data_IF_151717831078
#
_entry.id   IF_151717831078
#
_cell.length_a   1.000
_cell.length_b   1.000
_cell.length_c   1.000
_cell.angle_alpha   90.00
_cell.angle_beta   90.00
_cell.angle_gamma   90.00
#
_symmetry.space_group_name_H-M   'P 1'
#
loop_
_entity.id
_entity.type
_entity.pdbx_description
1 polymer ?
#
# COMPACT_ATOMS: atom_id res chain seq x y z
N UNK A 1 -0.56 54.68 39.82
CA UNK A 1 -1.55 54.36 41.00
C UNK A 1 -1.73 53.41 41.35
N UNK A 2 -1.32 52.59 42.21
CA UNK A 2 -1.93 51.22 42.90
C UNK A 2 -2.79 50.02 42.22
N UNK A 3 -3.02 48.96 42.91
CA UNK A 3 -1.78 48.31 43.24
C UNK A 3 -2.68 46.50 43.41
N UNK A 4 -1.92 45.60 43.12
CA UNK A 4 -1.58 44.35 43.90
C UNK A 4 -3.55 43.75 43.78
N UNK A 5 -2.66 42.12 43.62
CA UNK A 5 -2.95 41.15 44.64
C UNK A 5 -2.15 39.69 43.97
N UNK A 6 -0.88 39.04 44.54
CA UNK A 6 -0.11 38.39 44.78
C UNK A 6 -0.57 37.37 45.33
N UNK A 7 -1.50 35.90 45.64
CA UNK A 7 -1.08 35.03 46.86
C UNK A 7 -0.60 33.60 46.01
N UNK A 8 0.76 33.29 46.29
CA UNK A 8 0.88 31.54 46.21
C UNK A 8 0.32 31.22 47.80
N UNK A 9 0.53 29.92 47.41
CA UNK A 9 0.36 28.98 48.38
C UNK A 9 0.95 27.86 48.41
N UNK A 10 1.90 27.08 48.97
CA UNK A 10 3.06 25.82 48.83
C UNK A 10 2.71 25.48 49.85
N UNK A 11 2.87 23.78 49.68
CA UNK A 11 3.12 22.83 50.96
C UNK A 11 1.76 21.86 50.75
N UNK A 12 2.19 21.07 50.90
CA UNK A 12 2.83 19.76 50.97
C UNK A 12 2.62 18.07 50.81
N UNK A 13 3.63 17.36 50.54
CA UNK A 13 3.83 15.74 50.50
C UNK A 13 3.01 15.12 51.54
N UNK A 14 2.42 14.04 50.72
CA UNK A 14 2.30 12.83 51.68
C UNK A 14 2.45 11.34 51.12
N UNK A 15 3.53 10.50 50.79
CA UNK A 15 3.24 9.27 49.79
C UNK A 15 2.56 8.17 51.41
N UNK A 16 2.61 7.14 50.28
CA UNK A 16 2.51 5.34 50.56
C UNK A 16 1.53 4.88 49.64
N UNK A 17 2.27 3.46 49.40
CA UNK A 17 1.93 2.56 49.58
C UNK A 17 1.15 1.48 49.18
N UNK A 18 1.06 0.45 48.25
CA UNK A 18 0.44 -0.44 47.98
C UNK A 18 0.58 -1.56 46.74
N UNK A 19 1.10 -2.09 46.95
CA UNK A 19 1.67 -3.79 46.06
C UNK A 19 0.54 -4.59 46.11
N UNK A 20 -0.06 -4.46 45.11
CA UNK A 20 -0.88 -6.19 44.92
C UNK A 20 -0.32 -7.50 44.54
N UNK A 21 0.32 -8.40 45.51
CA UNK A 21 0.71 -9.75 44.38
C UNK A 21 -0.85 -10.35 44.89
N UNK A 22 -1.03 -10.76 44.20
CA UNK A 22 -2.42 -11.83 44.13
C UNK A 22 -1.84 -13.64 44.23
N UNK A 23 -1.74 -14.09 45.34
CA UNK A 23 -1.45 -15.54 45.70
C UNK A 23 -2.57 -16.19 45.19
N UNK A 24 -2.91 -17.07 44.01
CA UNK A 24 -3.84 -17.93 43.69
C UNK A 24 -3.15 -19.35 44.45
N UNK A 25 -3.75 -20.25 45.03
CA UNK A 25 -3.49 -21.60 45.68
C UNK A 25 -4.28 -22.31 45.36
N UNK A 26 -4.41 -22.92 44.92
CA UNK A 26 -5.37 -24.25 43.96
C UNK A 26 -4.72 -25.60 44.40
N UNK A 27 -4.74 -26.20 44.94
CA UNK A 27 -4.10 -26.82 45.25
C UNK A 27 -4.36 -28.54 44.76
N UNK A 28 -3.51 -29.68 44.29
CA UNK A 28 -4.03 -31.35 44.07
C UNK A 28 -2.33 -31.23 43.67
N UNK A 29 -1.94 -32.25 44.27
CA UNK A 29 -0.71 -32.79 44.21
C UNK A 29 -0.82 -34.45 43.48
N UNK A 30 0.42 -34.76 42.75
CA UNK A 30 0.72 -36.30 42.22
C UNK A 30 1.84 -36.47 41.62
N UNK A 31 2.87 -36.71 41.85
CA UNK A 31 4.18 -37.21 41.47
C UNK A 31 4.08 -38.16 40.79
N UNK A 32 4.01 -38.15 39.26
CA UNK A 32 5.21 -39.36 38.73
C UNK A 32 5.97 -38.84 37.55
N UNK A 33 7.31 -39.05 37.50
CA UNK A 33 8.08 -38.34 36.63
C UNK A 33 7.89 -39.68 35.37
N UNK A 34 7.94 -38.94 33.90
CA UNK A 34 8.18 -39.14 32.63
C UNK A 34 8.21 -38.42 31.74
N UNK A 35 9.57 -38.10 31.70
CA UNK A 35 9.63 -36.95 30.03
C UNK A 35 9.50 -37.64 28.93
N UNK A 36 8.85 -37.57 28.24
CA UNK A 36 8.51 -38.31 26.74
C UNK A 36 8.22 -36.91 25.73
N UNK A 37 9.24 -36.76 24.68
CA UNK A 37 9.06 -35.97 23.92
C UNK A 37 7.74 -35.65 22.76
N UNK A 38 7.23 -34.51 22.57
CA UNK A 38 6.02 -34.16 22.08
C UNK A 38 6.30 -33.05 21.41
N UNK A 39 6.93 -32.34 21.28
CA UNK A 39 7.12 -30.60 20.50
C UNK A 39 5.96 -30.67 19.62
N UNK A 40 4.85 -30.12 19.70
CA UNK A 40 3.79 -29.60 18.37
C UNK A 40 4.37 -28.12 17.83
N UNK A 41 5.57 -28.45 16.79
CA UNK A 41 6.29 -27.45 16.16
C UNK A 41 4.92 -26.85 15.78
N UNK A 42 4.55 -25.11 16.46
CA UNK A 42 3.54 -24.42 15.77
C UNK A 42 4.96 -23.35 15.34
N UNK A 43 5.14 -23.14 13.65
CA UNK A 43 5.85 -22.37 13.06
C UNK A 43 5.73 -20.71 13.49
N UNK A 44 5.95 -20.14 14.84
CA UNK A 44 6.39 -19.13 14.63
C UNK A 44 7.39 -18.58 13.74
N UNK A 45 7.03 -17.57 13.02
CA UNK A 45 8.41 -16.45 12.91
C UNK A 45 9.14 -16.65 13.33
N UNK A 46 10.89 -17.08 13.26
CA UNK A 46 12.26 -17.10 14.12
C UNK A 46 12.59 -15.63 14.84
N UNK A 47 11.51 -15.14 15.81
CA UNK A 47 11.57 -13.91 16.55
C UNK A 47 13.31 -14.07 17.36
N UNK A 48 14.01 -13.62 16.40
CA UNK A 48 15.06 -13.60 17.08
C UNK A 48 16.66 -13.36 16.13
N UNK A 49 16.90 -11.78 16.04
CA UNK A 49 17.84 -11.12 15.71
C UNK A 49 17.43 -9.70 15.24
N UNK A 50 16.80 -9.15 15.65
CA UNK A 50 16.44 -7.60 15.95
C UNK A 50 17.46 -7.28 16.79
N UNK A 51 18.16 -7.45 17.47
CA UNK A 51 19.12 -7.07 18.66
C UNK A 51 20.52 -6.79 17.56
N UNK A 52 20.66 -7.54 16.52
CA UNK A 52 21.99 -7.03 15.85
C UNK A 52 21.71 -6.58 14.43
N UNK A 53 20.56 -6.16 14.42
CA UNK A 53 20.48 -5.32 13.29
C UNK A 53 20.51 -3.63 13.69
N UNK A 54 21.51 -2.98 12.48
CA UNK A 54 22.27 -1.59 12.69
C UNK A 54 22.50 -0.97 11.59
N UNK A 55 22.40 0.12 11.48
CA UNK A 55 22.76 1.19 10.60
C UNK A 55 21.43 1.95 9.38
N UNK A 56 21.42 1.94 8.52
CA UNK A 56 20.47 2.68 7.83
C UNK A 56 19.51 1.63 6.45
N UNK A 57 18.76 1.49 6.42
CA UNK A 57 17.63 0.71 5.16
C UNK A 57 17.08 1.57 4.44
N UNK A 58 17.75 2.13 3.21
CA UNK A 58 16.93 3.14 2.54
C UNK A 58 15.89 2.09 1.37
N UNK A 59 15.10 2.35 1.12
CA UNK A 59 13.61 2.22 0.07
C UNK A 59 12.99 3.54 -0.51
N UNK A 60 12.83 3.23 -1.67
CA UNK A 60 11.61 4.63 -2.70
C UNK A 60 11.08 3.45 -3.67
N UNK A 61 10.31 4.09 -3.64
CA UNK A 61 9.40 4.26 -4.76
C UNK A 61 7.61 4.86 -4.80
N UNK A 62 6.65 3.30 -4.95
CA UNK A 62 5.35 3.79 -4.84
C UNK A 62 4.41 4.61 -3.81
N UNK A 63 3.80 5.77 -4.05
CA UNK A 63 3.90 7.08 -3.25
C UNK A 63 2.58 6.55 -2.27
N UNK A 64 1.73 5.47 -3.52
CA UNK A 64 0.76 4.55 -2.62
C UNK A 64 0.85 4.26 -1.45
N UNK A 65 1.79 3.12 -1.64
CA UNK A 65 1.95 2.96 -0.06
C UNK A 65 2.47 3.64 1.08
N UNK A 66 2.52 4.56 0.84
CA UNK A 66 3.25 5.84 1.70
C UNK A 66 2.50 5.97 2.87
N UNK A 67 1.36 5.96 3.33
CA UNK A 67 0.80 5.59 4.49
C UNK A 67 1.45 4.42 5.10
N UNK A 68 1.21 2.87 4.43
CA UNK A 68 1.83 2.09 5.17
C UNK A 68 3.11 1.72 5.48
N UNK A 69 4.13 2.46 4.69
CA UNK A 69 5.62 2.54 4.88
C UNK A 69 5.43 3.45 5.98
N UNK A 70 5.09 4.72 6.50
CA UNK A 70 5.33 5.41 7.40
C UNK A 70 5.24 4.20 8.52
N UNK A 71 3.89 3.67 8.78
CA UNK A 71 3.47 3.12 9.75
C UNK A 71 4.01 1.61 10.13
N UNK A 72 5.05 0.77 9.03
CA UNK A 72 5.37 -0.04 9.22
C UNK A 72 7.02 0.43 9.57
N UNK A 73 7.54 1.14 9.01
CA UNK A 73 8.77 1.85 9.17
C UNK A 73 8.98 2.15 11.09
N UNK A 74 7.45 3.07 11.41
CA UNK A 74 7.56 3.39 12.77
C UNK A 74 7.38 2.08 13.43
N UNK A 75 6.68 1.07 13.27
CA UNK A 75 6.60 0.09 14.15
C UNK A 75 7.82 -1.07 14.46
N UNK A 76 8.51 -1.11 13.09
CA UNK A 76 9.38 -2.38 12.61
C UNK A 76 10.86 -1.73 13.54
N UNK A 77 10.40 -0.13 13.60
CA UNK A 77 11.48 0.61 14.58
C UNK A 77 11.66 0.22 15.61
N UNK A 78 10.46 0.00 16.49
CA UNK A 78 9.55 -0.31 17.60
C UNK A 78 10.25 -1.52 18.18
N UNK A 79 10.16 -2.65 17.13
CA UNK A 79 10.95 -3.87 17.46
C UNK A 79 12.25 -3.96 17.25
N UNK A 80 12.79 -3.29 16.47
CA UNK A 80 14.28 -3.31 16.49
C UNK A 80 14.70 -2.29 17.86
N UNK A 81 14.70 -1.39 18.83
CA UNK A 81 14.63 -0.82 19.78
C UNK A 81 14.44 -1.61 20.97
N UNK A 82 13.50 -2.16 20.82
CA UNK A 82 13.11 -3.18 22.29
C UNK A 82 14.36 -4.51 22.47
N UNK A 83 14.90 -4.74 20.91
CA UNK A 83 15.66 -5.89 21.38
C UNK A 83 16.82 -5.39 21.49
N UNK A 84 17.20 -4.19 21.28
CA UNK A 84 18.66 -3.28 21.63
C UNK A 84 19.40 -3.03 20.04
N UNK A 85 19.01 -3.20 19.06
CA UNK A 85 19.11 -2.77 17.89
C UNK A 85 19.27 -1.49 17.99
N UNK A 86 19.46 -1.04 16.60
CA UNK A 86 19.64 0.33 16.00
C UNK A 86 19.18 0.56 14.59
N UNK A 87 18.82 -0.11 13.83
CA UNK A 87 18.64 -0.25 12.69
C UNK A 87 17.23 0.67 11.97
N UNK A 88 17.85 1.35 11.49
CA UNK A 88 16.73 2.82 10.66
C UNK A 88 16.08 2.59 9.34
N UNK A 89 14.69 1.99 9.23
CA UNK A 89 14.11 1.85 7.67
C UNK A 89 13.48 3.25 7.48
N UNK A 90 14.44 3.89 6.35
CA UNK A 90 13.93 5.04 5.47
C UNK A 90 13.09 4.73 4.20
N UNK A 91 11.76 5.16 3.95
CA UNK A 91 10.88 5.42 2.47
C UNK A 91 11.02 6.28 1.97
N UNK A 92 11.60 6.54 0.52
CA UNK A 92 11.03 8.06 -0.17
C UNK A 92 9.87 7.73 -1.19
N UNK A 93 8.69 7.97 -0.73
CA UNK A 93 7.67 8.27 -1.77
C UNK A 93 7.64 8.88 -3.14
N UNK A 94 8.32 8.51 -4.44
CA UNK A 94 8.41 8.82 -4.95
C UNK A 94 8.13 8.76 -6.94
N UNK A 95 7.18 7.92 -6.45
CA UNK A 95 6.03 7.01 -7.63
C UNK A 95 7.15 6.09 -7.74
N UNK A 96 6.39 4.92 -8.94
CA UNK A 96 6.99 3.24 -8.99
C UNK A 96 8.19 3.45 -9.93
N UNK A 97 7.86 4.07 -11.11
CA UNK A 97 9.23 4.41 -11.87
C UNK A 97 10.83 4.67 -11.40
N UNK A 98 10.54 5.79 -10.79
CA UNK A 98 11.59 6.41 -10.05
C UNK A 98 12.23 5.28 -9.02
N UNK A 99 11.22 4.90 -8.36
CA UNK A 99 11.49 3.63 -7.25
C UNK A 99 12.06 2.84 -8.24
N UNK A 100 11.94 1.89 -8.99
CA UNK A 100 12.55 0.95 -9.71
C UNK A 100 13.88 1.34 -10.69
N UNK A 101 13.94 2.52 -10.72
CA UNK A 101 15.22 3.38 -11.58
C UNK A 101 16.22 3.53 -10.33
N UNK A 102 15.89 4.42 -9.04
CA UNK A 102 16.84 3.85 -7.99
C UNK A 102 17.22 2.76 -7.22
N UNK A 103 16.34 1.20 -7.37
CA UNK A 103 16.80 0.24 -6.60
C UNK A 103 17.74 -0.25 -8.07
N UNK A 104 17.30 -0.27 -8.93
CA UNK A 104 18.16 -1.05 -10.45
C UNK A 104 19.53 -0.49 -10.74
N UNK A 105 19.87 0.55 -10.39
CA UNK A 105 21.02 1.75 -9.76
C UNK A 105 21.79 1.90 -8.41
N UNK A 106 20.90 0.63 -7.68
CA UNK A 106 21.92 0.16 -6.33
C UNK A 106 21.81 1.80 -5.30
N UNK A 107 21.00 2.61 -5.10
CA UNK A 107 21.07 3.80 -4.81
C UNK A 107 19.99 3.34 -3.55
N UNK A 108 19.09 2.99 -3.66
CA UNK A 108 18.34 1.97 -2.74
C UNK A 108 18.28 0.19 -2.45
N UNK A 109 17.93 -0.38 -1.72
CA UNK A 109 18.64 -1.67 -1.10
C UNK A 109 17.02 -2.27 -1.52
N UNK A 110 15.99 -1.72 -1.24
CA UNK A 110 14.55 -2.24 -2.12
C UNK A 110 13.82 -1.40 -2.84
N UNK A 111 12.86 -1.53 -3.89
CA UNK A 111 11.78 -0.20 -4.14
C UNK A 111 10.78 -0.89 -3.81
N UNK A 112 9.55 -0.14 -3.79
CA UNK A 112 8.12 -0.39 -3.57
C UNK A 112 7.17 0.10 -4.84
N UNK A 113 6.87 -1.26 -5.67
CA UNK A 113 6.29 -0.74 -6.75
C UNK A 113 4.78 -1.22 -7.13
N UNK A 114 3.81 -0.25 -7.76
CA UNK A 114 2.63 -0.62 -8.22
C UNK A 114 2.70 -1.57 -9.59
N UNK A 115 4.06 -1.75 -9.94
CA UNK A 115 4.16 -2.76 -11.15
C UNK A 115 4.96 -3.12 -11.28
N UNK A 116 5.11 -4.44 -11.32
CA UNK A 116 5.94 -5.36 -10.99
C UNK A 116 7.37 -5.05 -12.12
N UNK A 117 8.51 -5.38 -11.49
CA UNK A 117 9.93 -5.55 -12.53
C UNK A 117 9.12 -6.07 -13.76
N UNK A 118 9.54 -5.49 -15.06
CA UNK A 118 9.46 -6.04 -16.17
C UNK A 118 10.79 -7.05 -16.76
N UNK A 119 10.87 -7.62 -17.53
CA UNK A 119 11.96 -8.85 -17.85
C UNK A 119 13.21 -8.01 -18.39
N UNK A 120 13.21 -6.66 -18.85
CA UNK A 120 14.35 -5.76 -19.19
C UNK A 120 14.86 -5.20 -17.62
N UNK A 121 14.23 -4.80 -16.83
CA UNK A 121 14.42 -4.66 -15.47
C UNK A 121 14.65 -6.08 -14.38
N UNK A 122 14.50 -6.80 -14.62
CA UNK A 122 14.58 -7.46 -14.08
C UNK A 122 16.05 -8.11 -14.14
N UNK A 123 16.05 -8.53 -16.27
CA UNK A 123 17.97 -8.41 -16.35
C UNK A 123 18.67 -7.57 -15.80
N UNK A 124 18.11 -6.58 -15.82
CA UNK A 124 19.22 -5.29 -15.35
C UNK A 124 19.63 -5.42 -13.79
N UNK A 125 18.97 -5.62 -13.05
CA UNK A 125 18.57 -5.90 -11.71
C UNK A 125 19.95 -6.50 -11.36
N UNK A 126 20.69 -7.88 -12.37
CA UNK A 126 21.64 -8.53 -11.59
C UNK A 126 22.80 -7.73 -11.74
N UNK A 127 22.96 -6.55 -12.03
CA UNK A 127 24.50 -5.46 -12.02
C UNK A 127 24.29 -4.86 -10.33
N UNK A 128 23.25 -5.53 -9.73
CA UNK A 128 22.95 -4.62 -8.51
C UNK A 128 22.97 -5.50 -7.11
N UNK A 129 22.31 -7.02 -7.73
CA UNK A 129 22.22 -7.62 -6.68
C UNK A 129 23.09 -8.84 -6.55
N UNK A 130 24.15 -8.52 -6.75
CA UNK A 130 25.27 -9.67 -6.63
C UNK A 130 25.43 -10.96 -7.78
N UNK A 131 24.99 -10.70 -9.13
CA UNK A 131 25.17 -11.49 -10.29
C UNK A 131 23.88 -12.71 -9.74
N UNK A 132 22.69 -12.11 -8.84
CA UNK A 132 21.01 -12.98 -9.19
C UNK A 132 20.29 -12.20 -9.57
N UNK A 133 19.17 -12.55 -10.19
CA UNK A 133 17.62 -11.57 -10.40
C UNK A 133 17.32 -11.06 -9.45
N UNK A 134 16.87 -9.80 -9.37
CA UNK A 134 15.72 -9.48 -8.47
C UNK A 134 14.50 -9.74 -8.50
N UNK A 135 13.28 -10.06 -7.34
CA UNK A 135 11.91 -10.44 -7.45
C UNK A 135 10.83 -9.73 -7.16
N UNK A 136 9.64 -9.42 -7.41
CA UNK A 136 8.74 -9.19 -6.42
C UNK A 136 7.98 -10.04 -5.62
N UNK A 137 7.77 -9.24 -4.74
CA UNK A 137 6.55 -9.64 -3.69
C UNK A 137 5.60 -8.95 -3.49
N UNK A 138 4.34 -8.94 -3.73
CA UNK A 138 3.60 -8.73 -3.21
C UNK A 138 2.90 -8.56 -1.22
N UNK A 139 3.03 -7.45 -1.14
CA UNK A 139 2.87 -6.71 0.43
C UNK A 139 1.56 -5.62 0.50
N UNK A 140 0.83 -5.23 -0.17
CA UNK A 140 0.19 -4.23 -0.21
C UNK A 140 -1.19 -4.59 -1.19
N UNK A 141 -1.83 -4.57 -0.85
CA UNK A 141 -3.34 -4.77 -1.61
C UNK A 141 -4.22 -3.57 -1.32
N UNK A 142 -4.63 -2.48 -2.28
CA UNK A 142 -5.54 -1.68 -2.11
C UNK A 142 -6.09 -1.02 -3.37
N UNK A 143 -7.80 -0.55 -3.18
CA UNK A 143 -8.56 -0.03 -4.19
C UNK A 143 -7.61 1.20 -4.51
N UNK A 144 -7.43 1.52 -5.86
CA UNK A 144 -7.60 2.98 -6.46
C UNK A 144 -8.90 3.54 -6.36
N UNK A 145 -9.07 4.42 -5.74
CA UNK A 145 -10.18 5.32 -5.24
C UNK A 145 -10.48 6.63 -6.14
N UNK A 146 -11.55 6.67 -7.40
CA UNK A 146 -11.67 7.81 -8.05
C UNK A 146 -12.23 8.70 -7.32
N UNK A 147 -11.56 10.31 -6.97
CA UNK A 147 -11.65 11.02 -6.19
C UNK A 147 -12.15 12.23 -6.97
N UNK A 148 -13.22 13.24 -5.87
CA UNK A 148 -13.44 14.40 -7.13
C UNK A 148 -13.82 15.74 -5.48
N UNK A 149 -13.76 16.61 -6.39
CA UNK A 149 -14.41 17.73 -5.48
C UNK A 149 -15.29 18.54 -6.40
N UNK A 150 -16.81 18.27 -5.62
CA UNK A 150 -17.90 18.80 -6.38
C UNK A 150 -18.82 19.38 -5.00
N UNK A 151 -18.65 20.73 -4.95
CA UNK A 151 -19.38 21.68 -3.46
C UNK A 151 -20.75 20.29 -3.32
N UNK A 152 -21.38 20.06 -2.38
CA UNK A 152 -22.44 19.66 -2.15
C UNK A 152 -22.58 17.79 -2.48
N UNK A 153 -21.55 17.31 -3.14
CA UNK A 153 -21.87 15.84 -3.86
C UNK A 153 -20.15 15.03 -2.73
N UNK A 154 -20.92 14.44 -2.42
CA UNK A 154 -20.00 13.37 -2.04
C UNK A 154 -19.88 12.20 -2.41
N UNK A 155 -20.85 11.55 -2.92
CA UNK A 155 -20.30 10.22 -3.83
C UNK A 155 -21.79 10.07 -5.04
N UNK A 156 -20.95 9.40 -6.14
CA UNK A 156 -21.42 9.37 -7.32
C UNK A 156 -21.44 8.25 -7.68
N UNK A 157 -22.02 7.63 -8.44
CA UNK A 157 -21.86 6.16 -9.38
C UNK A 157 -21.59 6.57 -10.83
N UNK A 158 -19.93 5.77 -11.23
CA UNK A 158 -19.69 6.12 -12.45
C UNK A 158 -19.15 4.36 -12.60
N UNK A 159 -19.32 4.74 -14.41
CA UNK A 159 -18.77 3.70 -15.12
C UNK A 159 -17.89 3.37 -15.72
N UNK A 160 -16.74 2.31 -16.28
CA UNK A 160 -16.07 2.44 -16.77
C UNK A 160 -15.58 3.61 -18.25
N UNK A 161 -17.01 3.57 -18.81
CA UNK A 161 -16.79 4.26 -19.86
C UNK A 161 -16.96 5.69 -19.69
N UNK A 162 -17.76 6.37 -18.41
CA UNK A 162 -17.87 7.78 -18.18
C UNK A 162 -16.50 7.97 -17.75
N UNK A 163 -15.65 7.34 -16.70
CA UNK A 163 -14.76 7.86 -16.06
C UNK A 163 -13.43 7.96 -17.48
N UNK A 164 -13.59 6.58 -18.13
CA UNK A 164 -12.50 6.82 -19.69
C UNK A 164 -12.77 8.25 -20.14
N UNK A 165 -14.27 8.48 -20.60
CA UNK A 165 -14.65 9.82 -21.49
C UNK A 165 -14.04 11.01 -20.22
N UNK A 166 -14.24 10.84 -19.16
CA UNK A 166 -13.93 12.09 -18.33
C UNK A 166 -12.58 12.28 -18.67
N UNK A 167 -11.51 11.24 -18.20
CA UNK A 167 -9.99 11.28 -18.21
C UNK A 167 -9.21 11.82 -20.02
N UNK A 168 -9.90 11.20 -20.69
CA UNK A 168 -9.90 11.40 -22.49
C UNK A 168 -10.13 12.82 -22.64
N UNK A 169 -10.74 13.15 -21.87
CA UNK A 169 -11.67 14.98 -21.99
C UNK A 169 -12.79 14.77 -23.23
N UNK A 170 -13.75 13.56 -23.28
CA UNK A 170 -14.61 13.65 -24.52
C UNK A 170 -16.17 14.31 -23.53
N UNK A 171 -16.04 13.60 -22.01
CA UNK A 171 -17.13 14.41 -20.75
C UNK A 171 -16.25 15.36 -20.05
N UNK A 172 -16.74 16.91 -20.48
CA UNK A 172 -16.25 17.87 -19.84
C UNK A 172 -17.16 18.52 -18.95
N UNK A 173 -18.56 18.18 -18.54
CA UNK A 173 -18.87 18.87 -17.89
C UNK A 173 -19.76 17.94 -16.19
N UNK A 174 -20.02 18.81 -15.63
CA UNK A 174 -20.50 17.56 -13.85
C UNK A 174 -21.80 17.32 -14.67
N UNK A 175 -22.84 17.72 -15.17
CA UNK A 175 -24.13 17.64 -15.26
C UNK A 175 -24.43 16.82 -16.65
N UNK A 176 -23.27 16.43 -17.49
CA UNK A 176 -23.30 15.69 -18.82
C UNK A 176 -24.63 14.35 -18.21
N UNK A 177 -25.30 14.17 -19.52
CA UNK A 177 -26.55 12.94 -19.44
C UNK A 177 -25.58 11.73 -18.88
N UNK A 178 -24.38 11.35 -19.76
CA UNK A 178 -23.78 9.89 -19.00
C UNK A 178 -23.51 10.27 -17.64
N UNK A 179 -23.42 11.38 -16.32
CA UNK A 179 -23.24 11.33 -15.87
C UNK A 179 -24.62 11.07 -15.05
N UNK A 180 -25.59 12.02 -15.58
CA UNK A 180 -26.91 12.36 -14.64
C UNK A 180 -27.60 11.18 -14.56
N UNK A 181 -27.43 10.41 -15.82
CA UNK A 181 -28.50 9.04 -15.64
C UNK A 181 -27.89 7.78 -15.05
N UNK A 182 -26.76 7.96 -14.40
CA UNK A 182 -26.35 7.09 -13.70
C UNK A 182 -26.44 7.81 -12.09
N UNK A 183 -27.03 9.01 -11.65
CA UNK A 183 -27.02 9.45 -10.57
C UNK A 183 -28.71 10.31 -10.47
N UNK A 184 -29.86 9.61 -10.82
CA UNK A 184 -30.82 10.80 -10.93
C UNK A 184 -31.22 11.33 -9.72
N UNK A 185 -30.78 11.19 -8.76
CA UNK A 185 -30.94 11.78 -6.84
C UNK A 185 -30.22 12.75 -6.59
N UNK A 186 -28.90 12.60 -7.75
CA UNK A 186 -27.71 13.57 -7.08
C UNK A 186 -27.94 15.05 -7.69
N UNK A 187 -28.09 16.59 -7.05
CA UNK A 187 -27.85 17.73 -7.39
C UNK A 187 -26.43 18.13 -8.66
N UNK A 188 -26.44 17.83 -9.65
CA UNK A 188 -25.49 17.61 -10.02
C UNK A 188 -25.12 19.65 -10.60
N UNK A 189 -23.76 20.29 -10.68
CA UNK A 189 -23.86 21.20 -11.33
C UNK A 189 -23.65 21.34 -12.74
N UNK A 190 -23.91 22.75 -13.44
CA UNK A 190 -23.33 23.32 -14.70
C UNK A 190 -21.57 23.40 -14.27
N UNK A 191 -20.89 22.70 -14.83
CA UNK A 191 -19.61 22.70 -13.61
C UNK A 191 -18.74 22.07 -14.64
N UNK A 192 -17.75 23.00 -15.36
CA UNK A 192 -16.35 22.40 -16.00
C UNK A 192 -15.96 21.03 -15.00
N UNK A 193 -15.89 19.74 -15.53
CA UNK A 193 -14.43 18.95 -15.06
C UNK A 193 -12.89 19.45 -15.49
N UNK A 194 -12.33 18.73 -14.05
CA UNK A 194 -11.03 19.34 -14.11
C UNK A 194 -10.18 17.90 -14.19
N UNK A 195 -10.18 17.34 -15.30
CA UNK A 195 -9.33 15.77 -14.64
C UNK A 195 -7.60 16.23 -14.27
N UNK A 196 -7.47 14.85 -13.14
CA UNK A 196 -5.96 15.60 -12.21
C UNK A 196 -5.42 14.03 -12.32
N UNK A 197 -4.26 14.25 -12.90
CA UNK A 197 -3.59 13.14 -13.24
C UNK A 197 -1.96 12.91 -12.10
N UNK A 198 -1.36 12.18 -12.67
CA UNK A 198 0.41 12.02 -12.37
C UNK A 198 0.77 13.05 -12.79
N UNK A 199 1.61 13.52 -12.40
CA UNK A 199 3.05 14.04 -13.11
C UNK A 199 4.49 12.85 -13.02
N UNK A 200 4.11 12.30 -12.16
CA UNK A 200 5.64 10.91 -12.31
C UNK A 200 4.95 9.88 -12.69
N UNK A 201 6.20 8.67 -13.00
CA UNK A 201 5.87 7.64 -13.62
C UNK A 201 5.22 7.18 -12.63
N UNK A 202 4.18 6.50 -12.81
CA UNK A 202 3.43 5.68 -11.48
C UNK A 202 2.53 4.69 -12.26
N UNK A 203 2.81 3.48 -11.29
CA UNK A 203 1.97 2.36 -11.41
C UNK A 203 0.69 2.35 -10.97
N UNK A 204 0.80 3.59 -10.28
CA UNK A 204 -1.05 3.83 -9.73
C UNK A 204 -1.75 4.21 -11.04
N UNK A 205 -1.11 5.27 -11.91
CA UNK A 205 -1.68 5.33 -13.23
C UNK A 205 -1.78 4.73 -14.09
N UNK A 206 -0.53 3.14 -14.13
CA UNK A 206 -0.63 2.12 -15.05
C UNK A 206 -1.99 1.66 -14.52
N UNK A 207 -2.06 0.97 -13.20
CA UNK A 207 -3.10 0.32 -12.89
C UNK A 207 -4.57 0.75 -13.26
N UNK A 208 -5.06 1.76 -12.87
CA UNK A 208 -5.89 2.50 -13.19
C UNK A 208 -6.17 2.47 -14.85
N UNK A 209 -5.28 2.90 -15.64
CA UNK A 209 -5.07 2.63 -17.28
C UNK A 209 -5.51 1.87 -17.90
N UNK A 210 -5.13 0.94 -16.86
CA UNK A 210 -4.75 -0.62 -17.79
C UNK A 210 -6.30 -1.06 -17.57
N UNK A 211 -6.82 -1.10 -16.35
CA UNK A 211 -8.90 -0.97 -15.95
C UNK A 211 -9.45 -0.46 -16.89
N UNK A 212 -9.39 0.85 -17.42
CA UNK A 212 -9.90 1.62 -18.50
C UNK A 212 -10.21 1.03 -20.05
N UNK A 213 -8.65 0.43 -20.07
CA UNK A 213 -8.36 -0.05 -21.60
C UNK A 213 -8.92 -1.34 -21.32
N UNK A 214 -9.19 -1.79 -20.44
CA UNK A 214 -9.97 -3.39 -20.73
C UNK A 214 -11.30 -3.56 -20.38
N UNK A 215 -12.09 -2.17 -19.67
CA UNK A 215 -13.32 -1.95 -18.87
C UNK A 215 -13.64 -1.06 -20.43
N UNK A 216 -12.90 -0.16 -20.58
CA UNK A 216 -13.57 1.29 -21.52
C UNK A 216 -12.83 1.00 -22.75
N UNK A 217 -12.75 0.33 -23.76
CA UNK A 217 -11.41 0.59 -24.62
C UNK A 217 -11.71 1.55 -25.93
N UNK A 218 -13.31 1.97 -25.72
CA UNK A 218 -13.33 2.84 -26.55
C UNK A 218 -13.56 4.43 -26.28
N UNK A 219 -13.90 4.74 -25.05
CA UNK A 219 -13.14 5.42 -24.41
C UNK A 219 -12.09 6.14 -24.01
N UNK A 220 -10.99 5.19 -23.72
CA UNK A 220 -9.96 5.37 -23.62
C UNK A 220 -8.89 4.75 -24.32
N UNK A 221 -8.61 4.69 -24.90
CA UNK A 221 -7.23 4.11 -26.40
C UNK A 221 -5.78 3.93 -26.29
N UNK A 222 -5.27 4.65 -24.89
CA UNK A 222 -4.11 4.98 -24.53
C UNK A 222 -3.13 3.58 -24.17
N UNK A 223 -4.06 2.55 -23.40
CA UNK A 223 -3.84 1.58 -22.89
C UNK A 223 -3.17 1.76 -21.92
N UNK A 224 -2.81 0.89 -21.01
CA UNK A 224 -2.15 0.65 -19.63
C UNK A 224 -0.62 1.57 -20.13
N UNK A 225 -0.39 2.75 -19.20
CA UNK A 225 0.67 3.88 -18.81
C UNK A 225 1.31 4.50 -17.75
N UNK A 226 2.33 3.95 -17.34
CA UNK A 226 2.92 4.77 -16.37
C UNK A 226 2.85 6.75 -16.19
N UNK A 227 3.61 6.89 -17.42
CA UNK A 227 4.18 8.07 -17.73
C UNK A 227 2.31 8.70 -18.75
N UNK A 228 1.57 10.08 -17.58
CA UNK A 228 0.22 10.39 -18.34
C UNK A 228 0.45 10.40 -20.22
N UNK A 229 -0.11 10.47 -21.02
CA UNK A 229 -0.15 10.21 -22.45
C UNK A 229 -0.79 11.56 -22.84
N UNK A 230 -1.44 12.31 -22.19
CA UNK A 230 -2.19 13.43 -22.93
C UNK A 230 -1.69 14.86 -22.33
N UNK A 231 -1.07 15.53 -23.50
CA UNK A 231 -0.50 17.00 -23.01
C UNK A 231 -1.23 17.85 -22.34
N UNK A 232 -0.61 18.22 -21.40
CA UNK A 232 -1.11 19.45 -20.72
C UNK A 232 -2.62 18.96 -19.35
N UNK A 233 -3.24 19.95 -18.93
CA UNK A 233 -4.29 19.34 -18.03
C UNK A 233 -3.72 19.54 -16.40
N UNK A 234 -4.53 19.67 -15.27
CA UNK A 234 -4.03 19.63 -14.33
C UNK A 234 -3.11 18.09 -13.74
N UNK A 235 -2.00 18.46 -12.57
CA UNK A 235 -1.13 17.25 -12.35
C UNK A 235 -0.48 17.25 -10.92
N UNK A 236 -0.93 16.44 -10.41
CA UNK A 236 0.61 16.34 -9.03
C UNK A 236 0.91 15.59 -9.01
N UNK A 237 2.16 15.73 -8.49
CA UNK A 237 3.66 14.94 -8.17
C UNK A 237 3.28 13.79 -6.97
N UNK A 238 3.37 12.64 -7.54
CA UNK A 238 2.86 11.39 -6.38
C UNK A 238 1.39 11.44 -5.74
N UNK A 239 1.00 10.34 -5.23
CA UNK A 239 -0.49 10.24 -4.83
C UNK A 239 -0.67 11.62 -3.66
N UNK A 240 -0.29 12.28 -2.82
CA UNK A 240 0.22 13.24 -2.16
C UNK A 240 -0.04 14.36 -2.85
N UNK A 241 0.89 14.85 -3.93
CA UNK A 241 0.29 15.84 -4.55
C UNK A 241 -0.85 15.95 -5.60
N UNK A 242 -1.20 14.95 -6.21
CA UNK A 242 -2.26 14.89 -6.67
C UNK A 242 -3.75 15.42 -6.10
N UNK A 243 -4.04 14.38 -4.63
CA UNK A 243 -5.02 14.65 -3.73
C UNK A 243 -4.87 16.17 -3.04
N UNK A 244 -3.79 16.76 -3.28
CA UNK A 244 -3.55 18.32 -3.11
C UNK A 244 -4.51 19.03 -4.25
N UNK A 245 -4.14 18.55 -5.01
CA UNK A 245 -4.33 19.51 -6.24
C UNK A 245 -5.76 18.97 -6.77
N UNK A 246 -6.82 18.08 -6.90
CA UNK A 246 -8.31 17.95 -6.13
C UNK A 246 -8.82 18.46 -5.23
N UNK A 247 -8.27 18.53 -3.88
CA UNK A 247 -8.46 19.17 -2.78
C UNK A 247 -8.40 20.84 -3.34
N UNK A 248 -7.78 21.44 -4.08
CA UNK A 248 -7.17 22.89 -4.22
C UNK A 248 -8.82 23.32 -4.95
N UNK A 249 -9.09 22.45 -6.10
CA UNK A 249 -10.03 23.06 -6.92
C UNK A 249 -11.66 22.35 -7.05
N UNK A 250 -12.89 23.45 -7.47
CA UNK A 250 -13.69 22.49 -7.72
C UNK A 250 -13.95 22.59 -9.13
N UNK A 251 -14.44 21.37 -8.87
CA UNK A 251 -15.05 20.55 -10.34
C UNK A 251 -14.02 19.48 -10.80
N UNK A 252 -12.56 19.24 -9.80
CA UNK A 252 -11.71 18.59 -10.06
C UNK A 252 -11.87 16.64 -9.78
N UNK A 253 -11.68 15.79 -10.93
CA UNK A 253 -11.16 14.37 -10.49
C UNK A 253 -10.14 13.61 -10.78
N UNK A 254 -10.05 13.20 -10.28
CA UNK A 254 -8.30 12.27 -10.05
C UNK A 254 -8.62 10.76 -9.65
N UNK A 255 -7.49 9.56 -9.41
CA UNK A 255 -7.41 8.67 -9.09
C UNK A 255 -6.20 8.45 -8.03
N UNK A 256 -6.58 7.78 -6.90
CA UNK A 256 -5.32 8.24 -6.15
C UNK A 256 -5.62 6.74 -5.10
N UNK A 257 -4.62 5.94 -4.43
CA UNK A 257 -4.52 4.92 -3.68
C UNK A 257 -5.65 5.29 -2.47
N UNK A 258 -6.66 4.89 -1.93
CA UNK A 258 -8.39 4.71 -1.10
C UNK A 258 -7.87 5.58 0.06
N UNK A 259 -6.18 5.36 0.75
CA UNK A 259 -5.77 5.34 2.47
C UNK A 259 -5.91 7.24 2.10
N UNK A 260 -5.52 7.85 0.67
CA UNK A 260 -5.05 8.94 0.69
C UNK A 260 -6.67 10.11 0.13
N UNK A 261 -7.39 8.93 -0.31
CA UNK A 261 -8.51 10.26 -0.53
C UNK A 261 -9.15 10.95 0.46
N UNK A 262 -8.97 11.24 1.84
CA UNK A 262 -9.28 11.96 2.91
C UNK A 262 -11.01 12.36 2.81
N UNK A 263 -11.07 13.83 2.38
CA UNK A 263 -12.55 13.91 2.86
C UNK A 263 -13.26 14.11 1.17
N UNK A 264 -12.34 14.06 0.42
CA UNK A 264 -12.68 14.40 -0.81
C UNK A 264 -14.33 13.09 -1.07
N UNK A 265 -15.03 13.60 -1.95
CA UNK A 265 -16.07 12.91 -2.71
C UNK A 265 -15.53 11.29 -3.61
N UNK A 266 -16.31 10.91 -3.39
CA UNK A 266 -15.75 9.15 -4.26
C UNK A 266 -16.36 8.87 -4.83
N UNK A 267 -16.49 8.00 -6.01
CA UNK A 267 -17.33 7.04 -7.00
C UNK A 267 -17.07 5.91 -6.34
N UNK A 268 -18.74 5.03 -6.69
CA UNK A 268 -18.67 3.99 -6.98
C UNK A 268 -18.74 3.38 -7.84
N UNK A 269 -18.35 2.46 -8.13
CA UNK A 269 -17.65 1.79 -9.74
C UNK A 269 -18.68 0.95 -10.35
N UNK A 270 -18.69 0.89 -11.33
CA UNK A 270 -20.10 -0.20 -11.92
C UNK A 270 -19.19 -1.41 -12.27
N UNK A 271 -19.85 -2.54 -11.93
CA UNK A 271 -19.19 -3.91 -12.33
C UNK A 271 -20.91 -4.86 -12.37
N UNK A 272 -20.03 -5.25 -13.84
CA UNK A 272 -21.87 -5.95 -14.27
C UNK A 272 -23.15 -4.54 -14.13
N UNK A 273 -23.90 -5.42 -13.31
CA UNK A 273 -25.48 -4.54 -13.08
C UNK A 273 -25.31 -3.42 -11.59
N UNK A 274 -24.25 -3.94 -10.85
CA UNK A 274 -23.99 -2.90 -9.67
C UNK A 274 -23.06 -2.07 -9.94
N UNK A 275 -23.13 -0.98 -8.42
CA UNK A 275 -22.35 -0.27 -8.37
C UNK A 275 -21.47 -0.10 -7.05
N UNK A 276 -20.01 -0.69 -7.09
CA UNK A 276 -19.67 -1.02 -5.96
C UNK A 276 -18.63 0.22 -4.96
N UNK A 277 -18.63 0.31 -3.73
CA UNK A 277 -17.82 0.87 -3.47
C UNK A 277 -16.51 0.41 -2.65
N UNK A 278 -15.54 1.29 -3.17
CA UNK A 278 -14.50 0.44 -2.56
C UNK A 278 -14.09 0.45 -1.51
N UNK A 279 -13.57 -0.97 -1.08
CA UNK A 279 -13.39 -1.09 0.21
C UNK A 279 -12.32 -2.11 0.06
N UNK A 280 -11.20 -2.46 1.23
CA UNK A 280 -10.01 -3.46 0.97
C UNK A 280 -10.69 -4.82 1.07
N UNK A 281 -11.93 -5.18 1.70
CA UNK A 281 -12.18 -6.80 1.42
C UNK A 281 -12.26 -6.64 -0.32
N UNK A 282 -13.18 -5.41 -1.11
CA UNK A 282 -13.58 -5.88 -2.24
C UNK A 282 -12.11 -5.96 -3.53
N UNK A 283 -10.79 -5.44 -2.78
CA UNK A 283 -9.96 -5.11 -3.70
C UNK A 283 -9.19 -6.81 -3.18
N UNK A 284 -8.82 -7.44 -2.05
CA UNK A 284 -8.74 -8.54 -1.64
C UNK A 284 -9.56 -9.47 -2.50
N UNK A 285 -10.89 -9.12 -2.99
CA UNK A 285 -11.23 -10.55 -4.00
C UNK A 285 -11.19 -10.31 -5.45
N UNK A 286 -10.59 -9.25 -5.59
CA UNK A 286 -10.18 -9.43 -6.92
C UNK A 286 -9.03 -10.27 -7.30
N UNK A 287 -7.99 -10.21 -6.24
CA UNK A 287 -6.45 -10.63 -6.41
C UNK A 287 -6.72 -12.25 -5.93
N UNK A 288 -8.00 -12.60 -5.18
CA UNK A 288 -8.07 -13.90 -5.32
C UNK A 288 -8.75 -14.63 -6.54
N UNK A 289 -9.12 -14.02 -7.12
CA UNK A 289 -10.12 -14.80 -8.38
C UNK A 289 -8.55 -14.23 -9.64
N UNK A 290 -8.05 -13.56 -9.12
CA UNK A 290 -6.66 -13.02 -10.34
C UNK A 290 -5.49 -14.66 -10.55
N UNK A 291 -5.40 -15.26 -11.87
CA UNK A 291 -4.32 -15.75 -11.70
C UNK A 291 -2.33 -15.30 -11.65
N UNK A 292 -1.76 -15.93 -11.06
CA UNK A 292 -0.12 -15.47 -11.50
C UNK A 292 -0.26 -15.40 -12.36
N UNK A 293 1.11 -14.21 -12.78
CA UNK A 293 1.86 -14.12 -13.93
C UNK A 293 2.66 -15.11 -14.81
N UNK A 294 2.54 -15.89 -15.71
CA UNK A 294 3.28 -16.99 -16.50
C UNK A 294 4.65 -16.46 -16.21
N UNK A 295 5.49 -17.08 -16.99
CA UNK A 295 7.34 -17.33 -16.97
C UNK A 295 8.18 -16.80 -16.07
N UNK A 296 7.50 -15.73 -14.94
CA UNK A 296 8.41 -15.72 -13.61
C UNK A 296 8.94 -17.02 -12.75
N UNK A 297 10.10 -16.69 -11.93
CA UNK A 297 10.80 -17.35 -10.99
C UNK A 297 9.99 -17.77 -10.11
N UNK A 298 9.97 -18.89 -9.38
CA UNK A 298 8.83 -19.29 -8.33
C UNK A 298 9.27 -18.25 -6.82
N UNK A 299 10.17 -17.77 -6.75
CA UNK A 299 10.54 -16.65 -5.69
C UNK A 299 9.86 -15.47 -6.72
N UNK A 300 9.34 -15.16 -7.74
CA UNK A 300 9.26 -13.72 -8.00
C UNK A 300 7.67 -14.23 -8.14
N UNK A 301 6.80 -13.34 -7.30
CA UNK A 301 5.38 -13.54 -7.02
C UNK A 301 4.13 -12.40 -8.02
N UNK A 302 4.08 -12.48 -8.91
CA UNK A 302 3.18 -11.50 -9.59
C UNK A 302 2.16 -11.91 -9.62
N UNK A 303 1.23 -11.40 -9.56
CA UNK A 303 -0.21 -11.56 -10.10
C UNK A 303 -0.96 -10.85 -11.25
N UNK A 304 -1.39 -11.42 -12.51
CA UNK A 304 -1.66 -10.59 -13.64
C UNK A 304 -3.77 -10.58 -12.91
N UNK A 305 -3.47 -9.16 -12.95
CA UNK A 305 -5.04 -9.04 -12.28
C UNK A 305 -6.42 -8.92 -13.16
N UNK A 306 -7.40 -9.92 -13.08
CA UNK A 306 -8.24 -9.83 -14.05
C UNK A 306 -9.41 -8.25 -13.66
N UNK A 307 -9.16 -7.54 -14.69
CA UNK A 307 -9.77 -6.39 -14.71
C UNK A 307 -11.14 -6.46 -15.06
N UNK A 308 -11.69 -7.63 -15.24
CA UNK A 308 -12.94 -7.55 -16.29
C UNK A 308 -13.97 -8.55 -15.51
N UNK A 309 -13.87 -8.91 -14.52
CA UNK A 309 -14.38 -9.70 -13.48
C UNK A 309 -15.45 -9.34 -13.23
N UNK A 310 -17.14 -9.84 -13.07
CA UNK A 310 -18.18 -9.36 -12.60
C UNK A 310 -18.56 -9.77 -11.46
N UNK A 311 -17.68 -10.38 -10.90
CA UNK A 311 -17.81 -11.32 -9.69
C UNK A 311 -18.67 -10.14 -8.41
N UNK A 312 -20.00 -10.64 -8.00
CA UNK A 312 -20.13 -9.62 -7.01
C UNK A 312 -19.92 -9.38 -5.75
N UNK A 313 -19.53 -8.10 -5.54
CA UNK A 313 -18.66 -7.44 -4.18
C UNK A 313 -17.37 -7.32 -4.82
N UNK A 314 -16.75 -7.65 -5.91
CA UNK A 314 -15.46 -7.15 -6.34
C UNK A 314 -15.15 -5.55 -6.38
N UNK A 315 -14.59 -5.24 -5.84
CA UNK A 315 -13.94 -3.71 -6.74
C UNK A 315 -13.13 -3.74 -7.40
N UNK A 316 -13.14 -3.38 -8.97
CA UNK A 316 -12.54 -3.54 -10.10
C UNK A 316 -11.08 -2.49 -10.10
N UNK A 317 -11.02 -1.20 -9.55
CA UNK A 317 -9.85 -0.64 -9.73
C UNK A 317 -8.87 -0.51 -8.82
N UNK A 318 -7.86 -1.85 -8.69
CA UNK A 318 -7.33 -2.27 -7.62
C UNK A 318 -6.22 -2.08 -8.06
N UNK A 319 -4.81 -2.06 -6.50
CA UNK A 319 -3.16 -1.77 -7.26
C UNK A 319 -3.00 -3.35 -6.27
N UNK A 320 -1.73 -3.61 -6.94
CA UNK A 320 -1.04 -4.46 -6.22
C UNK A 320 0.40 -4.22 -5.53
N UNK A 321 0.75 -3.50 -4.94
CA UNK A 321 2.53 -2.76 -4.45
C UNK A 321 2.80 -4.38 -4.43
N UNK A 322 4.03 -4.26 -4.46
CA UNK A 322 5.44 -5.54 -4.02
C UNK A 322 6.52 -4.49 -3.92
N UNK A 323 7.05 -5.28 -3.42
CA UNK A 323 8.56 -5.25 -2.39
C UNK A 323 9.23 -5.72 -3.85
N UNK A 324 10.23 -4.99 -4.12
CA UNK A 324 11.18 -5.28 -5.42
C UNK A 324 12.23 -5.48 -4.56
N UNK A 325 13.23 -6.88 -4.52
CA UNK A 325 14.36 -7.52 -3.27
C UNK A 325 14.78 -8.16 -4.58
N UNK A 326 16.26 -7.80 -3.94
CA UNK A 326 17.83 -8.89 -4.30
C UNK A 326 17.22 -9.92 -4.25
N UNK A 327 17.60 -10.98 -4.96
CA UNK A 327 17.92 -12.34 -5.13
C UNK A 327 19.50 -12.76 -3.94
N UNK A 328 20.26 -11.73 -4.29
CA UNK A 328 21.30 -11.36 -3.73
C UNK A 328 21.50 -10.49 -3.09
N UNK A 329 21.89 -10.28 -1.90
CA UNK A 329 22.94 -9.20 -0.95
C UNK A 329 24.26 -9.23 -0.79
N UNK A 330 25.43 -8.82 -1.86
CA UNK A 330 26.87 -8.77 -1.08
C UNK A 330 27.13 -8.26 0.37
N UNK A 331 26.52 -7.56 0.61
CA UNK A 331 26.75 -6.71 1.83
C UNK A 331 25.55 -7.73 3.36
N UNK A 332 26.43 -8.33 3.66
CA UNK A 332 25.52 -9.30 4.83
C UNK A 332 24.81 -8.65 5.90
N UNK A 333 24.99 -7.66 6.10
CA UNK A 333 24.57 -6.41 7.46
C UNK A 333 23.28 -6.38 6.10
N UNK A 334 22.96 -5.34 5.65
CA UNK A 334 22.30 -4.69 3.89
C UNK A 334 20.73 -6.06 3.89
N UNK A 335 21.87 -7.57 3.70
CA UNK A 335 20.57 -8.45 3.37
C UNK A 335 19.81 -8.75 3.95
N UNK A 336 20.57 -9.13 5.82
CA UNK A 336 19.76 -9.29 6.86
C UNK A 336 18.78 -8.07 7.49
N UNK A 337 19.16 -6.76 7.21
CA UNK A 337 18.46 -6.12 7.47
C UNK A 337 17.01 -5.89 6.13
N UNK A 338 17.43 -6.19 5.25
CA UNK A 338 16.20 -6.29 3.86
C UNK A 338 15.07 -7.55 4.31
N UNK A 339 16.14 -8.75 4.68
CA UNK A 339 15.00 -9.87 5.15
C UNK A 339 13.91 -9.69 5.60
N UNK A 340 15.34 -8.78 7.15
CA UNK A 340 13.61 -8.78 8.68
C UNK A 340 13.14 -7.55 8.12
N UNK A 341 13.17 -7.04 7.43
CA UNK A 341 12.11 -5.75 7.11
C UNK A 341 10.74 -5.93 6.19
N UNK A 342 11.57 -6.64 5.29
CA UNK A 342 10.42 -7.75 4.30
C UNK A 342 9.87 -8.56 5.43
N UNK A 343 10.24 -9.43 5.59
CA UNK A 343 9.08 -10.54 6.86
C UNK A 343 8.55 -10.22 7.31
N UNK A 344 8.55 -8.57 8.10
CA UNK A 344 7.92 -7.91 9.24
C UNK A 344 6.38 -7.44 8.50
N UNK A 345 7.26 -6.89 6.95
CA UNK A 345 6.00 -6.45 6.12
C UNK A 345 4.50 -7.34 6.06
N UNK A 346 5.32 -8.78 5.53
CA UNK A 346 4.19 -9.51 5.46
C UNK A 346 3.86 -10.57 6.76
N UNK A 347 4.57 -10.00 7.90
CA UNK A 347 3.91 -10.69 8.75
C UNK A 347 2.49 -10.32 9.46
N UNK A 348 1.85 -10.94 10.03
CA UNK A 348 0.48 -10.81 11.08
C UNK A 348 0.70 -9.26 11.44
N UNK A 349 1.57 -8.77 12.27
CA UNK A 349 1.60 -7.56 12.92
C UNK A 349 1.74 -6.32 11.65
N UNK A 350 2.46 -6.48 11.25
CA UNK A 350 3.00 -5.80 9.79
C UNK A 350 1.65 -5.99 8.67
N UNK A 351 0.92 -6.67 8.68
CA UNK A 351 -0.30 -6.46 7.34
C UNK A 351 -1.52 -5.91 8.48
N UNK A 352 -1.16 -5.99 9.68
CA UNK A 352 -2.22 -5.65 10.43
C UNK A 352 -2.02 -4.08 10.45
N UNK A 353 -0.98 -3.67 10.52
CA UNK A 353 -0.23 -2.16 10.45
C UNK A 353 -0.53 -1.35 9.53
N UNK A 354 -0.74 -2.82 8.21
CA UNK A 354 -0.98 -1.62 6.93
C UNK A 354 -2.73 -1.50 6.97
N UNK A 355 -3.20 -2.23 7.17
CA UNK A 355 -4.83 -2.27 7.55
C UNK A 355 -4.96 -1.52 8.27
N UNK A 356 -4.99 -1.02 9.35
CA UNK A 356 -5.02 -0.24 10.64
C UNK A 356 -4.48 1.27 9.76
N UNK A 357 -3.57 1.73 9.28
CA UNK A 357 -2.96 3.24 8.80
C UNK A 357 -3.02 3.62 7.24
N UNK A 358 -3.21 2.08 6.37
CA UNK A 358 -3.65 2.25 5.25
C UNK A 358 -4.90 1.99 4.45
N UNK A 359 -5.35 0.94 4.94
CA UNK A 359 -6.89 0.35 4.57
C UNK A 359 -6.53 -0.81 3.93
N UNK A 360 -5.61 -0.92 3.59
CA UNK A 360 -4.97 -2.12 2.70
C UNK A 360 -6.29 -3.54 3.27
N UNK A 361 -6.08 -4.31 2.41
CA UNK A 361 -6.41 -5.62 2.58
C UNK A 361 -5.19 -6.41 2.25
N UNK A 362 -5.08 -7.16 3.56
CA UNK A 362 -4.13 -7.80 4.48
C UNK A 362 -4.03 -9.55 3.30
N UNK A 363 -3.06 -9.42 2.91
CA UNK A 363 -2.54 -10.33 2.07
C UNK A 363 -2.84 -12.20 2.49
N UNK A 364 -3.42 -13.01 2.03
CA UNK A 364 -3.50 -14.64 2.67
C UNK A 364 -2.60 -14.63 3.80
N UNK A 365 -2.93 -15.72 3.98
CA UNK A 365 -2.02 -16.78 4.83
C UNK A 365 -0.96 -17.51 4.16
N UNK A 366 -1.85 -17.70 3.11
CA UNK A 366 -1.09 -19.19 1.76
C UNK A 366 0.05 -17.64 1.37
N UNK A 367 0.17 -17.05 0.63
CA UNK A 367 0.58 -15.59 0.28
C UNK A 367 2.04 -15.43 1.08
N UNK A 368 1.56 -15.24 2.22
CA UNK A 368 2.20 -14.83 3.40
C UNK A 368 3.49 -16.19 3.76
N UNK A 369 2.96 -17.32 3.60
CA UNK A 369 4.06 -18.20 3.59
C UNK A 369 4.88 -18.38 2.49
N UNK A 370 4.37 -17.76 1.24
CA UNK A 370 5.21 -18.28 -0.06
C UNK A 370 5.98 -16.93 0.08
N UNK A 371 5.87 -15.90 -0.13
CA UNK A 371 6.74 -14.80 0.62
C UNK A 371 7.85 -15.05 1.47
N UNK A 372 6.95 -15.43 2.68
CA UNK A 372 8.60 -15.80 3.68
C UNK A 372 9.69 -16.95 2.95
N UNK A 373 9.27 -18.08 1.91
CA UNK A 373 10.03 -18.72 1.52
C UNK A 373 10.95 -18.11 0.50
N UNK A 374 10.19 -16.99 -0.22
CA UNK A 374 11.16 -16.46 -0.93
C UNK A 374 12.10 -15.13 -0.24
N UNK A 375 11.95 -14.47 1.04
CA UNK A 375 12.39 -14.05 2.07
C UNK A 375 14.04 -14.75 2.37
N UNK A 376 13.30 -15.84 2.74
CA UNK A 376 14.38 -16.52 3.27
C UNK A 376 15.21 -17.15 2.38
N UNK A 377 15.00 -17.93 1.27
CA UNK A 377 15.89 -17.56 0.02
C UNK A 377 16.87 -16.99 -0.53
N UNK A 378 16.77 -15.62 0.07
CA UNK A 378 17.79 -14.70 -0.13
C UNK A 378 19.17 -14.77 0.22
N UNK A 379 20.07 -14.72 -0.05
CA UNK A 379 21.38 -15.11 0.05
C UNK A 379 22.34 -13.96 0.71
N UNK A 380 22.82 -14.16 1.25
CA UNK A 380 23.90 -12.94 1.63
C UNK A 380 25.15 -13.52 2.07
N UNK A 381 26.21 -12.04 1.39
CA UNK A 381 28.17 -12.50 1.89
C UNK A 381 28.78 -12.69 0.97
#
# INVERSE_FOLDING_TARGET
MNVRKNKLVSLAALGLVGGLALAGCGGGADESNGAGSGASDGGGASAGGYAELSGNLAGSGASSMQNAQTAWTESFRGLVEAEGGDLTVTYDPTGSGTGREQFLSGQVKFAGTDAALDEEELAASAEVCNDEQAFNLPVYISPIAVVFNVEGVDSLNLSPEVIGGIFAGDITNWNDPAIADLNPDAELPDLDIVPVHRSDDSGTTENFTEYLSENAPDAWSHGPVETWPIDGGQSGDGTSGLISTVEGGNGTIGYADASQAGNLGTANIQVGEEFVEFTGEAAAKAVDVSPREEGREDNDIVVELDRTTEESGVYPIVLISYLALCGSYADSAEGEAVKAYASYIISEEGQQAGLENAGSAPISDELRTEAQAAIDGITVG
#
